data_IF_480000839462
#
_entry.id   IF_480000839462
#
_cell.length_a   1.000
_cell.length_b   1.000
_cell.length_c   1.000
_cell.angle_alpha   90.00
_cell.angle_beta   90.00
_cell.angle_gamma   90.00
#
_symmetry.space_group_name_H-M   'P 1'
#
loop_
_entity.id
_entity.type
_entity.pdbx_description
1 polymer ?
#
# COMPACT_ATOMS: atom_id res chain seq x y z
N UNK A 1 6.21 7.66 -21.25
CA UNK A 1 4.94 7.36 -20.57
C UNK A 1 4.18 7.50 -21.45
N UNK A 2 2.89 6.63 -20.84
CA UNK A 2 1.21 6.96 -22.30
C UNK A 2 0.38 8.09 -21.38
N UNK A 3 0.47 8.49 -20.13
CA UNK A 3 -0.09 9.33 -19.40
C UNK A 3 0.39 10.16 -18.17
N UNK A 4 0.15 11.32 -18.05
CA UNK A 4 0.39 11.53 -16.60
C UNK A 4 -0.93 12.54 -16.09
N UNK A 5 -0.99 12.54 -15.27
CA UNK A 5 -1.93 13.23 -14.32
C UNK A 5 -1.43 14.42 -13.84
N UNK A 6 -1.37 15.78 -13.61
CA UNK A 6 -1.02 16.23 -12.25
C UNK A 6 -2.11 17.06 -11.44
N UNK A 7 -1.47 17.06 -10.27
CA UNK A 7 -2.64 17.35 -8.94
C UNK A 7 -1.64 17.94 -7.71
N UNK A 8 -2.40 18.48 -6.67
CA UNK A 8 -1.70 19.69 -5.98
C UNK A 8 -0.54 19.06 -5.12
N UNK A 9 -0.45 17.96 -4.60
CA UNK A 9 0.06 17.25 -3.85
C UNK A 9 0.39 16.06 -4.15
N UNK A 10 1.50 15.08 -3.39
CA UNK A 10 1.40 13.88 -3.38
C UNK A 10 0.55 12.50 -2.77
N UNK A 11 -0.29 13.21 -1.79
CA UNK A 11 -1.17 12.97 -1.23
C UNK A 11 -2.24 12.46 -1.56
N UNK A 12 -2.60 14.04 -2.12
CA UNK A 12 -3.73 13.68 -3.26
C UNK A 12 -3.85 12.42 -4.02
N UNK A 13 -2.24 12.59 -4.87
CA UNK A 13 -1.96 11.72 -6.19
C UNK A 13 -2.12 10.03 -5.33
N UNK A 14 -1.97 9.69 -4.07
CA UNK A 14 -2.43 8.71 -3.85
C UNK A 14 -3.58 7.99 -3.82
N UNK A 15 -4.13 8.98 -3.05
CA UNK A 15 -5.80 9.28 -2.76
C UNK A 15 -6.64 9.20 -4.31
N UNK A 16 -6.49 9.84 -5.14
CA UNK A 16 -7.02 9.59 -6.26
C UNK A 16 -7.01 8.73 -7.23
N UNK A 17 -5.66 7.76 -7.05
CA UNK A 17 -5.69 6.31 -7.46
C UNK A 17 -6.50 5.13 -6.69
N UNK A 18 -6.30 5.24 -5.70
CA UNK A 18 -7.33 4.38 -4.13
C UNK A 18 -8.56 5.05 -4.53
N UNK A 19 -9.43 6.31 -5.43
CA UNK A 19 -10.61 6.26 -5.54
C UNK A 19 -10.74 5.82 -7.02
N UNK A 20 -9.97 6.20 -8.03
CA UNK A 20 -9.99 5.66 -9.01
C UNK A 20 -10.35 3.98 -9.34
N UNK A 21 -9.80 3.28 -8.13
CA UNK A 21 -9.81 2.13 -8.34
C UNK A 21 -10.31 1.39 -7.34
N UNK A 22 -11.94 2.04 -6.62
CA UNK A 22 -12.79 2.09 -6.18
C UNK A 22 -12.16 1.44 -4.89
N UNK A 23 -11.20 1.70 -4.47
CA UNK A 23 -10.47 1.35 -2.99
C UNK A 23 -11.62 2.24 -1.64
N UNK A 24 -12.00 1.05 -0.48
CA UNK A 24 -13.11 1.55 0.08
C UNK A 24 -13.57 0.71 1.16
N UNK A 25 -14.59 0.90 1.98
CA UNK A 25 -14.87 0.17 3.26
C UNK A 25 -14.90 -1.30 2.51
N UNK A 26 -14.16 -2.11 3.56
CA UNK A 26 -14.12 -3.58 3.66
C UNK A 26 -12.52 -4.10 2.90
N UNK A 27 -11.93 -2.98 2.03
CA UNK A 27 -10.78 -3.46 1.22
C UNK A 27 -9.79 -3.15 2.67
N UNK A 28 -8.80 -4.25 2.48
CA UNK A 28 -7.40 -3.68 2.94
C UNK A 28 -6.39 -3.27 2.27
N UNK A 29 -5.34 -2.60 2.24
CA UNK A 29 -4.30 -1.78 1.35
C UNK A 29 -2.87 -2.23 2.19
N UNK A 30 -2.39 -3.08 2.03
CA UNK A 30 -1.04 -3.23 2.52
C UNK A 30 -0.08 -1.95 2.40
N UNK A 31 0.39 -1.17 3.21
CA UNK A 31 1.64 -0.17 3.68
C UNK A 31 2.91 -0.27 4.46
N UNK A 32 3.57 -0.07 4.42
CA UNK A 32 4.94 -0.24 4.93
C UNK A 32 4.79 0.61 6.48
N UNK A 33 4.92 0.03 7.42
CA UNK A 33 4.54 0.78 8.80
C UNK A 33 5.82 1.68 8.95
N UNK A 34 6.94 1.59 8.52
CA UNK A 34 7.91 3.04 7.97
C UNK A 34 7.81 3.78 7.31
N UNK A 35 7.45 4.76 6.86
CA UNK A 35 6.54 5.33 6.17
C UNK A 35 6.32 7.13 6.23
N UNK A 36 6.05 7.97 5.79
CA UNK A 36 5.45 9.13 6.01
C UNK A 36 4.31 8.64 5.90
N UNK A 37 2.97 9.84 6.77
CA UNK A 37 2.04 9.02 7.55
C UNK A 37 1.20 9.44 6.58
N UNK A 38 1.10 9.99 5.40
CA UNK A 38 0.31 9.89 3.91
C UNK A 38 -0.16 8.53 3.53
N UNK A 39 0.91 7.70 3.55
CA UNK A 39 1.19 6.38 2.96
C UNK A 39 -0.39 5.77 3.21
N UNK A 40 -0.69 5.84 4.86
CA UNK A 40 -1.58 5.16 5.76
C UNK A 40 -2.76 5.70 5.23
N UNK A 41 -2.76 7.24 5.88
CA UNK A 41 -3.61 8.54 6.02
C UNK A 41 -4.55 8.32 4.89
N UNK A 42 -4.12 8.17 3.61
CA UNK A 42 -4.99 8.13 2.44
C UNK A 42 -6.17 7.16 2.40
N UNK A 43 -5.40 5.67 3.02
CA UNK A 43 -6.15 4.61 3.13
C UNK A 43 -7.46 4.57 4.04
N UNK A 44 -7.26 5.27 5.05
CA UNK A 44 -7.91 5.59 5.98
C UNK A 44 -8.63 6.48 5.42
N UNK A 45 -8.68 7.25 4.91
CA UNK A 45 -9.28 8.34 3.88
C UNK A 45 -10.24 8.11 2.95
N UNK A 46 -10.43 6.65 2.30
CA UNK A 46 -11.16 5.92 1.46
C UNK A 46 -12.20 5.25 2.58
N UNK A 47 -11.95 5.16 3.69
CA UNK A 47 -12.35 3.83 4.58
C UNK A 47 -11.98 2.56 4.46
N UNK A 48 -10.87 2.80 3.46
CA UNK A 48 -10.38 1.08 3.43
C UNK A 48 -9.56 0.79 4.93
N UNK A 49 -8.98 -0.15 5.41
CA UNK A 49 -7.85 -0.17 6.22
C UNK A 49 -6.87 -1.12 5.94
N UNK A 50 -5.91 0.48 6.30
CA UNK A 50 -4.21 0.41 5.99
C UNK A 50 -4.06 -0.97 7.35
N UNK A 51 -2.93 -2.20 6.23
CA UNK A 51 -2.52 -3.03 6.84
C UNK A 51 -1.51 -2.86 6.92
N UNK A 52 -0.55 -2.66 8.03
CA UNK A 52 0.89 -2.43 8.32
C UNK A 52 1.72 -3.59 7.67
N UNK A 53 2.85 -3.71 7.22
CA UNK A 53 3.64 -4.35 6.90
C UNK A 53 5.40 -4.03 7.44
N UNK A 54 5.78 -4.68 7.69
CA UNK A 54 7.24 -4.75 7.89
C UNK A 54 8.29 -4.21 6.82
N UNK A 55 9.60 -3.89 7.39
CA UNK A 55 10.34 -3.23 6.46
C UNK A 55 11.96 -3.79 6.81
N UNK A 56 12.75 -3.89 5.25
CA UNK A 56 14.01 -4.35 5.87
C UNK A 56 14.95 -4.05 6.30
N UNK A 57 15.62 -3.49 7.42
CA UNK A 57 16.61 -2.93 8.11
C UNK A 57 17.66 -2.05 7.03
N UNK A 58 17.76 -2.96 6.17
CA UNK A 58 19.04 -2.60 4.86
C UNK A 58 18.58 -1.53 3.75
N UNK A 59 17.14 -1.34 3.23
CA UNK A 59 16.71 -0.87 2.40
C UNK A 59 15.96 0.39 2.69
N UNK A 60 14.98 0.16 4.59
CA UNK A 60 13.99 0.63 4.69
C UNK A 60 12.42 0.53 3.76
N UNK A 61 12.74 -0.29 2.61
CA UNK A 61 11.39 -0.94 2.18
C UNK A 61 10.67 -2.25 2.33
N UNK A 62 9.68 -2.27 2.18
CA UNK A 62 9.00 -3.74 2.15
C UNK A 62 9.69 -4.67 2.64
N UNK A 63 9.46 -4.97 3.90
CA UNK A 63 9.66 -6.66 3.77
C UNK A 63 8.94 -7.94 3.33
N UNK A 64 9.14 -8.33 1.83
CA UNK A 64 8.51 -9.51 0.92
C UNK A 64 7.43 -10.62 1.75
N UNK A 65 8.72 -11.28 2.89
CA UNK A 65 8.17 -12.04 4.05
C UNK A 65 6.93 -11.63 5.07
N UNK A 66 6.86 -10.72 5.33
CA UNK A 66 5.96 -10.14 6.41
C UNK A 66 4.70 -9.46 5.52
N UNK A 67 4.76 -9.14 4.28
CA UNK A 67 3.77 -8.98 3.44
C UNK A 67 3.16 -9.80 2.81
N UNK A 68 3.62 -11.12 2.53
CA UNK A 68 2.68 -12.87 2.53
C UNK A 68 2.48 -12.82 3.60
N UNK A 69 2.94 -12.75 4.72
CA UNK A 69 2.68 -13.28 5.51
C UNK A 69 0.90 -12.42 6.19
N UNK A 70 0.48 -11.46 6.38
CA UNK A 70 -0.23 -10.43 6.04
C UNK A 70 -1.18 -10.08 5.23
N UNK A 71 -0.94 -10.50 3.68
CA UNK A 71 -1.62 -11.29 2.90
C UNK A 71 -2.43 -12.22 3.43
N UNK A 72 -1.69 -13.58 3.73
CA UNK A 72 -2.84 -14.77 4.31
C UNK A 72 -3.09 -14.59 5.33
N UNK A 73 -2.68 -13.71 6.16
CA UNK A 73 -3.72 -13.24 7.59
C UNK A 73 -4.90 -12.72 7.18
N UNK A 74 -5.30 -12.03 6.51
CA UNK A 74 -6.17 -11.28 5.85
C UNK A 74 -7.00 -12.03 5.18
N UNK A 75 -6.88 -13.24 4.52
CA UNK A 75 -7.55 -14.00 3.79
C UNK A 75 -7.80 -14.88 4.20
N UNK A 76 -7.21 -15.38 5.37
CA UNK A 76 -7.75 -16.48 6.52
C UNK A 76 -8.82 -15.36 7.51
N UNK A 77 -9.04 -14.65 7.59
CA UNK A 77 -9.89 -13.70 8.99
C UNK A 77 -10.94 -13.88 7.84
N UNK A 78 -11.01 -13.63 6.73
CA UNK A 78 -12.43 -13.28 6.06
C UNK A 78 -12.92 -12.04 5.90
N UNK A 79 -12.41 -11.00 7.38
CA UNK A 79 -12.67 -9.52 7.41
C UNK A 79 -12.98 -8.73 6.10
N UNK A 80 -11.61 -8.86 6.11
CA UNK A 80 -11.23 -7.74 4.71
C UNK A 80 -11.06 -8.66 3.41
N UNK A 81 -11.24 -7.49 2.25
CA UNK A 81 -10.87 -8.23 0.81
C UNK A 81 -9.00 -7.43 0.95
N UNK A 82 -8.47 -8.50 0.36
CA UNK A 82 -7.14 -8.35 -0.12
C UNK A 82 -6.94 -7.42 -1.21
N UNK A 83 -6.78 -6.23 -1.31
CA UNK A 83 -7.04 -5.25 -2.58
C UNK A 83 -5.83 -4.66 -3.40
N UNK A 84 -4.72 -4.28 -2.00
CA UNK A 84 -3.91 -2.98 -3.17
C UNK A 84 -2.72 -3.25 -2.36
N UNK A 85 -1.29 -3.17 -2.97
CA UNK A 85 -0.26 -2.79 -2.32
C UNK A 85 0.53 -1.82 -2.49
N UNK A 86 0.54 -1.19 -1.38
CA UNK A 86 1.21 0.10 -1.67
C UNK A 86 2.85 0.15 -0.97
N UNK A 87 3.25 -0.04 -2.00
CA UNK A 87 5.44 -0.08 -1.51
C UNK A 87 5.43 1.42 -1.63
N UNK A 88 6.85 1.75 -0.63
CA UNK A 88 7.20 3.18 -0.87
C UNK A 88 8.44 3.02 -1.07
N UNK A 89 9.07 3.58 -2.32
CA UNK A 89 10.34 3.95 -2.47
C UNK A 89 11.11 4.66 -1.35
N UNK A 90 11.49 4.55 -0.43
CA UNK A 90 12.04 5.09 0.88
C UNK A 90 12.96 5.49 0.23
N UNK A 91 13.45 6.91 0.82
CA UNK A 91 14.32 7.85 0.72
C UNK A 91 15.21 7.92 -1.25
N UNK A 92 14.25 7.46 -1.95
CA UNK A 92 14.58 7.63 -3.11
C UNK A 92 15.31 6.07 -3.69
N UNK A 93 15.14 5.11 -3.35
CA UNK A 93 15.89 3.43 -3.30
C UNK A 93 14.54 2.78 -3.62
N UNK A 94 14.27 2.33 -4.81
CA UNK A 94 13.12 1.74 -5.83
C UNK A 94 12.89 0.07 -4.68
N UNK A 95 11.81 0.11 -4.66
CA UNK A 95 10.93 -1.13 -3.82
C UNK A 95 11.12 -2.42 -4.49
N UNK A 96 11.24 -3.62 -4.43
CA UNK A 96 11.48 -4.57 -4.67
C UNK A 96 9.95 -5.56 -4.67
N UNK A 97 9.28 -5.49 -5.50
CA UNK A 97 7.93 -6.08 -5.70
C UNK A 97 7.21 -6.87 -6.60
N UNK A 98 8.23 -7.30 -7.99
CA UNK A 98 7.70 -7.90 -8.52
C UNK A 98 6.69 -9.56 -8.35
N UNK A 99 7.18 -9.86 -7.46
CA UNK A 99 6.48 -11.47 -7.81
C UNK A 99 5.42 -11.10 -6.92
N UNK A 100 4.87 -10.48 -5.37
CA UNK A 100 4.33 -10.46 -4.48
C UNK A 100 3.03 -10.02 -4.73
N UNK A 101 2.76 -9.08 -5.68
CA UNK A 101 1.90 -8.24 -6.52
C UNK A 101 1.09 -8.89 -6.95
N UNK A 102 0.62 -10.22 -7.66
CA UNK A 102 -0.05 -10.94 -7.84
C UNK A 102 -1.28 -11.90 -6.75
N UNK A 103 -2.24 -10.87 -6.46
CA UNK A 103 -3.33 -11.33 -5.62
C UNK A 103 -4.52 -11.85 -5.92
#
# INVERSE_FOLDING_TARGET
MKHAVACANGTDALLLVLKAWGVGTGDAVFVPAFTFAATGEVVALTGASPVCVDVLPDTYNVDLASLEAAIALVKRDGKLTAKVVMPVDLLGLPATTASSCRM
#
